data_IF_681162724339
#
_entry.id   IF_681162724339
#
_cell.length_a   1.000
_cell.length_b   1.000
_cell.length_c   1.000
_cell.angle_alpha   90.00
_cell.angle_beta   90.00
_cell.angle_gamma   90.00
#
_symmetry.space_group_name_H-M   'P 1'
#
loop_
_entity.id
_entity.type
_entity.pdbx_description
1 polymer ?
#
# COMPACT_ATOMS: atom_id res chain seq x y z
N UNK A 1 16.31 -61.33 -19.11
CA UNK A 1 15.25 -62.34 -18.85
C UNK A 1 16.60 -62.94 -17.55
N UNK A 2 15.84 -62.13 -16.02
CA UNK A 2 14.57 -62.00 -16.19
C UNK A 2 13.88 -60.43 -17.00
N UNK A 3 12.79 -59.43 -16.95
CA UNK A 3 11.19 -59.56 -16.37
C UNK A 3 11.30 -60.24 -14.71
N UNK A 4 10.24 -59.26 -14.53
CA UNK A 4 9.11 -59.66 -13.44
C UNK A 4 9.84 -58.33 -11.96
N UNK A 5 9.06 -57.38 -11.29
CA UNK A 5 8.00 -57.11 -11.68
C UNK A 5 7.60 -55.94 -10.89
N UNK A 6 6.34 -54.62 -11.64
CA UNK A 6 5.92 -53.72 -10.84
C UNK A 6 4.78 -53.97 -9.73
N UNK A 7 5.02 -52.85 -8.86
CA UNK A 7 3.65 -53.43 -7.74
C UNK A 7 3.25 -52.06 -7.83
N UNK A 8 1.44 -51.92 -8.08
CA UNK A 8 1.24 -50.57 -7.83
C UNK A 8 -0.07 -50.57 -6.16
N UNK A 9 0.91 -49.96 -5.54
CA UNK A 9 -0.20 -49.13 -4.41
C UNK A 9 -1.29 -48.37 -5.20
N UNK A 10 -2.57 -48.70 -4.76
CA UNK A 10 -4.26 -48.14 -5.08
C UNK A 10 -3.73 -47.53 -3.78
N UNK A 11 -5.51 -46.60 -3.34
CA UNK A 11 -5.76 -45.54 -2.43
C UNK A 11 -5.48 -44.39 -2.71
N UNK A 12 -5.71 -43.50 -2.21
CA UNK A 12 -7.72 -43.54 -1.80
C UNK A 12 -8.49 -42.31 -2.45
N UNK A 13 -9.27 -42.68 -2.33
CA UNK A 13 -10.67 -42.10 -3.43
C UNK A 13 -10.47 -40.68 -3.51
N UNK A 14 -10.92 -40.09 -4.68
CA UNK A 14 -11.10 -38.77 -4.84
C UNK A 14 -12.89 -38.18 -4.47
N UNK A 15 -12.71 -37.24 -3.25
CA UNK A 15 -14.08 -37.37 -2.71
C UNK A 15 -14.44 -36.30 -3.22
N UNK A 16 -16.53 -36.22 -3.86
CA UNK A 16 -17.10 -35.53 -4.57
C UNK A 16 -16.70 -34.22 -4.18
N UNK A 17 -16.82 -33.80 -5.31
CA UNK A 17 -16.65 -32.60 -5.56
C UNK A 17 -18.11 -31.73 -5.59
N UNK A 18 -18.68 -31.48 -3.84
CA UNK A 18 -20.04 -30.68 -4.26
C UNK A 18 -19.60 -29.85 -4.94
N UNK A 19 -20.80 -29.51 -5.80
CA UNK A 19 -20.93 -27.79 -6.18
C UNK A 19 -21.27 -26.70 -5.58
N UNK A 20 -20.34 -25.89 -4.91
CA UNK A 20 -21.15 -24.79 -3.98
C UNK A 20 -21.54 -23.91 -4.57
N UNK A 21 -22.63 -23.80 -4.06
CA UNK A 21 -23.61 -22.57 -4.85
C UNK A 21 -22.85 -21.31 -4.72
N UNK A 22 -23.28 -20.79 -6.11
CA UNK A 22 -22.95 -19.28 -6.17
C UNK A 22 -24.16 -18.66 -5.49
N UNK A 23 -23.66 -18.51 -4.03
CA UNK A 23 -24.55 -17.52 -3.49
C UNK A 23 -24.12 -15.78 -4.01
N UNK A 24 -24.72 -15.69 -4.97
CA UNK A 24 -24.95 -13.76 -5.34
C UNK A 24 -25.56 -13.21 -3.95
N UNK A 25 -24.02 -12.23 -3.76
CA UNK A 25 -24.83 -11.35 -2.42
C UNK A 25 -25.56 -10.26 -3.13
N UNK A 26 -26.99 -10.33 -2.33
CA UNK A 26 -28.01 -9.84 -2.96
C UNK A 26 -27.54 -8.09 -2.64
N UNK A 27 -28.20 -6.80 -2.70
CA UNK A 27 -28.04 -5.90 -2.04
C UNK A 27 -27.36 -5.62 -0.40
N UNK A 28 -26.00 -5.30 -0.24
CA UNK A 28 -26.00 -5.19 1.42
C UNK A 28 -26.73 -4.31 1.75
N UNK A 29 -27.38 -4.09 2.33
CA UNK A 29 -27.84 -3.10 3.85
C UNK A 29 -27.20 -2.70 4.23
N UNK A 30 -26.20 -1.59 3.97
CA UNK A 30 -25.17 -1.56 5.34
C UNK A 30 -25.98 -1.62 6.57
N UNK A 31 -25.37 -1.95 7.87
CA UNK A 31 -25.77 -1.82 9.05
C UNK A 31 -25.13 -1.03 9.78
N UNK A 32 -26.29 0.05 11.10
CA UNK A 32 -26.48 0.80 11.23
C UNK A 32 -24.93 1.10 12.51
N UNK A 33 -24.51 -0.40 13.01
CA UNK A 33 -23.53 -1.22 13.41
C UNK A 33 -21.90 -0.66 13.16
N UNK A 34 -22.01 -0.69 11.45
CA UNK A 34 -20.94 -0.74 11.05
C UNK A 34 -20.11 0.78 10.59
N UNK A 35 -20.92 1.84 10.95
CA UNK A 35 -20.63 3.13 11.19
C UNK A 35 -19.28 3.20 12.59
N UNK A 36 -20.30 2.42 13.46
CA UNK A 36 -18.99 2.35 14.37
C UNK A 36 -17.87 1.85 14.52
N UNK A 37 -17.34 0.55 13.35
CA UNK A 37 -16.36 0.41 13.50
C UNK A 37 -15.34 1.61 12.80
N UNK A 38 -16.55 2.36 11.80
CA UNK A 38 -15.60 3.61 10.97
C UNK A 38 -14.98 4.60 12.09
N UNK A 39 -15.18 4.80 12.84
CA UNK A 39 -14.82 5.55 13.92
C UNK A 39 -13.41 4.81 14.62
N UNK A 40 -13.77 3.60 14.94
CA UNK A 40 -12.05 2.62 14.95
C UNK A 40 -11.10 3.16 14.35
N UNK A 41 -11.60 2.76 12.95
CA UNK A 41 -10.81 3.30 11.64
C UNK A 41 -10.21 3.95 11.12
N UNK A 42 -10.77 5.77 12.03
CA UNK A 42 -10.54 6.43 12.10
C UNK A 42 -8.97 6.50 13.34
N UNK A 43 -9.51 6.16 14.18
CA UNK A 43 -8.39 5.65 15.45
C UNK A 43 -6.96 4.56 14.80
N UNK A 44 -7.15 4.41 13.74
CA UNK A 44 -6.10 4.33 12.88
C UNK A 44 -4.99 5.30 11.66
N UNK A 45 -5.60 6.27 11.53
CA UNK A 45 -4.76 7.20 11.40
C UNK A 45 -3.23 7.65 12.27
N UNK A 46 -2.61 6.83 12.23
CA UNK A 46 -1.22 6.95 12.93
C UNK A 46 -0.30 7.49 11.68
N UNK A 47 0.09 9.27 11.87
CA UNK A 47 1.02 9.91 11.03
C UNK A 47 2.18 9.76 11.00
N UNK A 48 2.97 9.44 10.33
CA UNK A 48 4.65 8.80 10.25
C UNK A 48 5.52 10.00 10.76
N UNK A 49 6.28 10.23 11.80
CA UNK A 49 7.20 11.11 11.93
C UNK A 49 8.19 11.49 10.87
N UNK A 50 7.50 12.13 9.82
CA UNK A 50 8.52 13.04 8.98
C UNK A 50 9.34 14.08 9.51
N UNK A 51 10.77 13.96 9.64
CA UNK A 51 11.44 15.24 9.97
C UNK A 51 11.40 16.86 9.20
N UNK A 52 11.61 17.84 9.33
CA UNK A 52 11.27 18.82 8.16
C UNK A 52 11.95 18.73 6.63
N UNK A 53 13.08 18.17 7.01
CA UNK A 53 13.85 17.70 5.85
C UNK A 53 13.37 16.91 4.72
N UNK A 54 12.59 15.85 5.52
CA UNK A 54 11.73 15.01 4.67
C UNK A 54 10.62 15.31 4.31
N UNK A 55 9.92 16.28 4.90
CA UNK A 55 8.80 16.92 4.28
C UNK A 55 8.97 18.07 2.96
N UNK A 56 10.54 18.73 3.41
CA UNK A 56 10.71 19.63 2.16
C UNK A 56 11.01 18.62 1.18
N UNK A 57 11.60 17.68 0.86
CA UNK A 57 12.14 16.56 -0.17
C UNK A 57 10.98 16.00 -0.34
N UNK A 58 9.83 15.85 0.12
CA UNK A 58 8.16 15.55 -0.01
C UNK A 58 7.74 16.46 -1.07
N UNK A 59 7.89 17.10 -0.87
CA UNK A 59 6.87 18.06 -1.26
C UNK A 59 7.62 18.59 -2.89
N UNK A 60 9.07 19.23 -2.98
CA UNK A 60 9.36 19.42 -3.62
C UNK A 60 9.56 18.65 -5.00
N UNK A 61 9.29 16.67 -4.29
CA UNK A 61 9.61 16.14 -5.19
C UNK A 61 7.96 15.75 -6.08
N UNK A 62 6.87 16.03 -5.62
CA UNK A 62 5.37 16.41 -5.88
C UNK A 62 5.32 17.43 -6.64
N UNK A 63 6.31 18.98 -6.37
CA UNK A 63 5.82 19.82 -7.44
C UNK A 63 6.97 19.63 -8.42
N UNK A 64 7.39 18.49 -9.34
CA UNK A 64 8.59 18.23 -10.13
C UNK A 64 8.35 17.12 -10.86
N UNK A 65 8.31 17.04 -12.41
CA UNK A 65 8.03 15.94 -13.03
C UNK A 65 9.27 14.92 -13.03
N UNK A 66 10.63 15.21 -12.63
CA UNK A 66 11.98 14.65 -12.93
C UNK A 66 12.54 14.67 -11.24
N UNK A 67 13.18 13.88 -11.12
CA UNK A 67 13.99 14.12 -9.55
C UNK A 67 14.99 14.86 -9.56
N UNK A 68 15.68 15.08 -10.57
CA UNK A 68 16.85 16.07 -10.91
C UNK A 68 16.25 17.47 -10.62
N UNK A 69 14.85 17.60 -11.55
CA UNK A 69 14.44 18.87 -11.20
C UNK A 69 13.87 19.64 -9.72
N UNK A 70 13.09 18.11 -8.84
CA UNK A 70 13.36 18.47 -7.61
C UNK A 70 14.68 18.61 -6.64
N UNK A 71 15.88 17.60 -7.20
CA UNK A 71 16.82 17.93 -6.64
C UNK A 71 17.82 19.24 -7.19
N UNK A 72 17.46 19.44 -8.09
CA UNK A 72 18.01 21.50 -8.15
C UNK A 72 17.24 22.18 -7.44
N UNK A 73 16.16 22.60 -7.68
CA UNK A 73 14.94 22.88 -6.46
C UNK A 73 15.86 22.96 -4.99
N UNK A 74 16.08 22.02 -4.64
CA UNK A 74 16.67 21.87 -3.10
C UNK A 74 18.42 21.38 -3.37
N UNK A 75 19.15 22.15 -4.18
CA UNK A 75 20.52 22.10 -4.45
C UNK A 75 21.03 21.05 -3.52
N UNK A 76 20.69 19.74 -3.71
CA UNK A 76 20.92 18.40 -3.57
C UNK A 76 20.74 17.77 -4.93
N UNK A 77 21.38 15.94 -5.12
CA UNK A 77 21.44 15.36 -6.15
C UNK A 77 19.91 14.39 -5.92
N UNK A 78 19.80 13.53 -7.75
CA UNK A 78 18.63 13.13 -7.58
C UNK A 78 18.76 11.79 -6.89
N UNK A 79 19.80 11.57 -6.56
CA UNK A 79 20.42 9.78 -5.65
C UNK A 79 20.04 10.04 -4.24
N UNK A 80 20.15 11.89 -3.81
CA UNK A 80 19.45 12.37 -2.26
C UNK A 80 18.10 11.72 -2.06
N UNK A 81 17.63 12.98 -3.68
CA UNK A 81 16.10 12.80 -3.23
C UNK A 81 15.47 11.32 -2.92
N UNK A 82 15.82 10.54 -4.04
CA UNK A 82 15.71 8.81 -4.07
C UNK A 82 15.83 8.35 -2.50
N UNK A 83 17.03 8.42 -2.27
CA UNK A 83 17.38 7.97 -0.69
C UNK A 83 16.08 8.78 0.32
N UNK A 84 16.00 9.94 0.55
CA UNK A 84 14.78 10.51 0.91
C UNK A 84 13.44 9.68 1.17
N UNK A 85 13.36 9.97 -0.55
CA UNK A 85 11.52 8.87 -1.27
C UNK A 85 11.93 7.46 -0.27
N UNK A 86 12.54 6.62 -0.18
CA UNK A 86 13.09 5.65 0.36
C UNK A 86 12.52 5.35 1.97
N UNK A 87 13.23 6.33 2.17
CA UNK A 87 12.99 6.65 4.24
C UNK A 87 11.55 6.87 4.35
N UNK A 88 10.95 8.02 3.48
CA UNK A 88 9.75 8.39 3.68
C UNK A 88 8.85 7.13 3.59
N UNK A 89 9.02 6.20 2.60
CA UNK A 89 7.78 5.21 2.33
C UNK A 89 7.87 4.01 3.41
N UNK A 90 9.49 4.05 3.86
CA UNK A 90 9.37 3.23 5.31
C UNK A 90 8.94 3.51 6.07
N UNK A 91 9.03 4.68 6.75
CA UNK A 91 8.08 5.44 7.63
C UNK A 91 6.60 5.51 7.46
N UNK A 92 5.92 5.73 6.27
CA UNK A 92 4.93 5.34 5.53
C UNK A 92 4.27 3.90 5.74
N UNK A 93 5.39 2.99 5.63
CA UNK A 93 4.77 1.72 5.64
C UNK A 93 5.20 0.86 7.17
N UNK A 94 6.18 1.71 8.08
CA UNK A 94 6.37 1.46 9.33
C UNK A 94 4.63 1.78 10.54
N UNK A 95 4.16 2.90 10.06
CA UNK A 95 2.84 2.72 10.44
C UNK A 95 1.38 2.14 9.64
N UNK A 96 1.56 1.38 8.61
CA UNK A 96 0.59 0.75 8.15
C UNK A 96 -0.05 1.46 6.81
N UNK A 97 0.33 2.22 6.50
CA UNK A 97 0.22 3.54 5.31
C UNK A 97 0.95 3.59 4.13
N UNK A 98 1.46 1.99 3.48
CA UNK A 98 2.10 2.34 2.60
C UNK A 98 1.71 3.27 1.36
N UNK A 99 2.99 3.83 1.01
CA UNK A 99 3.06 4.24 -0.24
C UNK A 99 3.69 4.53 -1.18
N UNK A 100 3.72 3.35 -2.57
CA UNK A 100 4.41 3.41 -3.36
C UNK A 100 4.99 4.01 -4.37
N UNK A 101 3.48 4.66 -5.13
CA UNK A 101 3.74 5.78 -6.09
C UNK A 101 4.00 7.05 -5.36
N UNK A 102 4.07 8.26 -6.80
CA UNK A 102 3.96 9.44 -6.56
C UNK A 102 2.58 9.98 -5.56
N UNK A 103 1.47 9.80 -6.45
CA UNK A 103 0.41 9.86 -6.49
C UNK A 103 0.02 9.44 -4.99
N UNK A 104 0.28 8.23 -4.47
CA UNK A 104 0.04 7.77 -3.56
C UNK A 104 0.66 8.35 -2.08
N UNK A 105 1.71 9.07 -2.31
CA UNK A 105 2.68 10.43 -1.44
C UNK A 105 1.82 11.41 -1.73
N UNK A 106 1.67 11.73 -2.62
CA UNK A 106 0.20 12.78 -2.45
C UNK A 106 -0.82 12.94 -1.80
N UNK A 107 -1.42 12.01 -1.33
CA UNK A 107 -2.89 11.65 -0.80
C UNK A 107 -2.19 11.67 0.35
N UNK A 108 -1.05 10.91 1.13
CA UNK A 108 -0.66 11.16 2.66
C UNK A 108 -0.71 12.01 2.93
N UNK A 109 -0.08 12.88 1.51
CA UNK A 109 0.68 14.77 2.30
C UNK A 109 -0.45 14.90 2.32
N UNK A 110 -1.58 14.93 1.55
CA UNK A 110 -2.95 15.86 1.94
C UNK A 110 -3.37 15.74 3.42
N UNK A 111 -3.62 14.20 3.58
CA UNK A 111 -4.55 13.11 4.88
C UNK A 111 -3.31 13.73 5.96
N UNK A 112 -2.16 13.94 5.69
CA UNK A 112 -1.57 14.44 6.78
C UNK A 112 -1.41 15.82 7.34
N UNK A 113 -1.62 16.56 6.26
CA UNK A 113 -2.02 17.75 6.22
C UNK A 113 -0.60 18.35 5.75
N UNK A 114 0.37 18.04 5.42
CA UNK A 114 1.81 18.42 4.53
C UNK A 114 1.45 19.50 3.72
N UNK A 115 0.70 19.46 2.58
CA UNK A 115 -0.05 20.08 1.77
C UNK A 115 -1.26 20.39 1.51
N UNK A 116 -1.89 21.18 0.40
CA UNK A 116 -3.49 21.40 0.72
C UNK A 116 -3.67 21.62 -1.05
N UNK A 117 -4.99 21.40 -1.70
CA UNK A 117 -5.27 21.02 -3.06
C UNK A 117 -5.22 22.45 -3.96
N UNK A 118 -4.97 23.59 -2.92
CA UNK A 118 -4.87 25.41 -3.44
C UNK A 118 -3.17 25.18 -4.31
N UNK A 119 -2.17 24.21 -3.72
CA UNK A 119 -1.23 24.36 -3.77
C UNK A 119 -0.66 23.69 -5.13
N UNK A 120 -1.67 23.29 -5.95
CA UNK A 120 -0.98 22.39 -6.90
C UNK A 120 -1.55 23.10 -8.15
#
# INVERSE_FOLDING_TARGET
MPIHLAQPMGTQGCREAVAESVTSPGPRVTHMSDYRESDAQAARYRRPDLSLREIEVLLAWLAAESKEEAASKLFISASTVSTHLARIRAKYSGVGRDAPTKTHLLARALQDGYTSLDSW
#
